data_IF_335575705173
#
_entry.id   IF_335575705173
#
_cell.length_a   1.000
_cell.length_b   1.000
_cell.length_c   1.000
_cell.angle_alpha   90.00
_cell.angle_beta   90.00
_cell.angle_gamma   90.00
#
_symmetry.space_group_name_H-M   'P 1'
#
loop_
_entity.id
_entity.type
_entity.pdbx_description
1 polymer ?
#
# COMPACT_ATOMS: atom_id res chain seq x y z
N UNK A 1 7.79 3.34 17.49
CA UNK A 1 7.23 3.35 17.93
C UNK A 1 7.33 1.97 17.71
N UNK A 2 6.96 0.34 18.60
CA UNK A 2 6.67 -1.09 18.93
C UNK A 2 6.11 -1.53 17.35
N UNK A 3 4.67 -0.78 17.09
CA UNK A 3 4.21 -0.60 15.89
C UNK A 3 4.21 -0.51 14.82
N UNK A 4 4.76 0.89 14.43
CA UNK A 4 5.52 1.33 13.47
C UNK A 4 6.31 0.08 12.98
N UNK A 5 7.28 -0.17 13.51
CA UNK A 5 8.36 -1.08 13.21
C UNK A 5 7.58 -2.53 12.93
N UNK A 6 6.47 -3.00 13.22
CA UNK A 6 5.92 -4.24 12.78
C UNK A 6 5.07 -3.55 11.72
N UNK A 7 4.21 -2.43 11.62
CA UNK A 7 3.38 -1.98 10.09
C UNK A 7 4.86 -2.24 9.05
N UNK A 8 6.24 -1.49 9.10
CA UNK A 8 7.37 -1.35 8.23
C UNK A 8 7.36 -2.66 7.98
N UNK A 9 7.67 -3.67 8.75
CA UNK A 9 8.14 -5.34 8.71
C UNK A 9 6.77 -5.55 7.63
N UNK A 10 5.94 -6.10 8.40
CA UNK A 10 4.40 -6.84 7.44
C UNK A 10 4.82 -5.64 5.78
N UNK A 11 3.90 -4.51 5.60
CA UNK A 11 4.42 -3.88 4.62
C UNK A 11 5.09 -4.27 3.27
N UNK A 12 6.76 -4.68 3.90
CA UNK A 12 7.62 -4.85 3.23
C UNK A 12 7.14 -6.32 2.47
N UNK A 13 6.92 -7.15 3.54
CA UNK A 13 6.62 -8.30 3.00
C UNK A 13 5.72 -8.90 2.19
N UNK A 14 4.11 -7.61 2.49
CA UNK A 14 3.33 -7.70 1.82
C UNK A 14 3.47 -7.24 0.47
N UNK A 15 4.47 -6.38 0.18
CA UNK A 15 5.14 -6.11 -1.35
C UNK A 15 5.39 -7.15 -2.10
N UNK A 16 6.42 -7.20 -1.39
CA UNK A 16 7.19 -8.61 -1.62
C UNK A 16 6.01 -10.21 -2.36
N UNK A 17 5.09 -10.39 -2.15
CA UNK A 17 4.07 -11.38 -2.68
C UNK A 17 2.97 -10.91 -3.24
N UNK A 18 2.79 -9.63 -3.31
CA UNK A 18 1.29 -8.88 -3.69
C UNK A 18 0.98 -9.22 -5.50
N UNK A 19 1.92 -8.80 -5.75
CA UNK A 19 2.05 -8.61 -7.12
C UNK A 19 2.49 -10.15 -7.72
N UNK A 20 2.61 -11.38 -7.29
CA UNK A 20 2.77 -12.69 -7.72
C UNK A 20 1.38 -13.54 -7.40
N UNK A 21 0.03 -12.47 -6.86
CA UNK A 21 -1.07 -13.07 -6.45
C UNK A 21 -2.28 -12.24 -7.08
N UNK A 22 -1.92 -11.30 -7.76
CA UNK A 22 -2.35 -10.12 -8.55
C UNK A 22 -3.01 -8.78 -7.57
N UNK A 23 -2.52 -8.80 -6.29
CA UNK A 23 -3.11 -8.31 -5.55
C UNK A 23 -2.40 -6.47 -5.20
N UNK A 24 -3.68 -5.85 -5.87
CA UNK A 24 -3.24 -4.18 -6.19
C UNK A 24 -3.03 -3.37 -4.78
N UNK A 25 -3.41 -3.71 -3.78
CA UNK A 25 -4.00 -2.93 -2.81
C UNK A 25 -3.80 -3.44 -1.83
N UNK A 26 -2.60 -3.03 -0.31
CA UNK A 26 -1.85 -3.62 0.54
C UNK A 26 -2.05 -3.08 1.90
N UNK A 27 -2.93 -1.95 2.00
CA UNK A 27 -3.27 -1.35 3.08
C UNK A 27 -4.15 -2.64 4.24
N UNK A 28 -5.22 -3.06 3.14
CA UNK A 28 -6.36 -3.86 4.14
C UNK A 28 -5.54 -5.24 4.65
N UNK A 29 -4.41 -5.60 4.47
CA UNK A 29 -3.72 -6.52 4.32
C UNK A 29 -2.77 -6.44 5.58
N UNK A 30 -2.07 -5.31 5.54
CA UNK A 30 -1.15 -4.94 6.68
C UNK A 30 -2.16 -4.39 7.91
N UNK A 31 -3.64 -3.84 7.74
CA UNK A 31 -4.00 -3.50 8.99
C UNK A 31 -4.74 -5.08 9.57
N UNK A 32 -5.54 -5.74 9.15
CA UNK A 32 -5.25 -7.37 9.00
C UNK A 32 -4.83 -7.69 10.29
N UNK A 33 -2.85 -7.65 9.77
CA UNK A 33 -2.14 -8.33 10.44
C UNK A 33 -1.89 -7.34 11.87
N UNK A 34 -2.09 -6.07 11.34
CA UNK A 34 -1.82 -5.55 12.63
C UNK A 34 -3.06 -5.82 13.95
N UNK A 35 -4.78 -5.55 13.42
CA UNK A 35 -5.84 -6.28 14.24
C UNK A 35 -5.80 -7.86 15.10
N UNK A 36 -5.52 -8.51 13.92
CA UNK A 36 -5.25 -9.93 14.03
C UNK A 36 -4.04 -10.27 15.09
N UNK A 37 -3.33 -9.68 15.15
CA UNK A 37 -2.11 -9.86 15.93
C UNK A 37 -2.08 -9.31 16.95
N UNK A 38 -2.39 -8.09 17.54
CA UNK A 38 -2.03 -6.66 17.75
C UNK A 38 -1.15 -6.82 18.04
N UNK A 39 -1.10 -6.10 16.88
CA UNK A 39 0.67 -5.80 16.44
C UNK A 39 1.82 -6.55 16.92
N UNK A 40 1.57 -7.71 16.84
CA UNK A 40 2.73 -9.19 16.62
C UNK A 40 3.07 -9.57 18.26
N UNK A 41 2.05 -8.95 19.16
CA UNK A 41 1.94 -9.03 20.48
C UNK A 41 0.83 -10.53 21.03
N UNK A 42 0.20 -10.60 20.25
CA UNK A 42 -0.86 -11.33 20.74
C UNK A 42 -0.06 -12.95 20.71
N UNK A 43 -0.95 -13.77 21.75
CA UNK A 43 -0.49 -15.20 21.91
C UNK A 43 -0.48 -16.21 20.85
N UNK A 44 -0.70 -15.89 19.71
CA UNK A 44 -1.09 -16.16 18.51
C UNK A 44 -0.17 -15.75 17.90
N UNK A 45 1.07 -14.62 17.46
CA UNK A 45 1.71 -14.23 17.07
C UNK A 45 2.66 -14.59 17.50
N UNK A 46 2.89 -14.92 18.94
CA UNK A 46 4.14 -15.40 19.69
C UNK A 46 4.71 -16.35 19.57
N UNK A 47 3.51 -17.36 19.45
CA UNK A 47 3.80 -18.89 19.72
C UNK A 47 3.70 -19.70 18.58
N UNK A 48 3.04 -18.99 17.40
CA UNK A 48 2.92 -19.72 16.20
C UNK A 48 3.54 -19.05 14.93
N UNK A 49 3.59 -17.45 15.40
CA UNK A 49 4.11 -16.71 14.22
C UNK A 49 3.08 -16.66 13.33
N UNK A 50 1.56 -16.48 14.45
CA UNK A 50 0.63 -16.37 12.91
C UNK A 50 0.03 -15.07 12.87
N UNK A 51 0.42 -13.95 12.26
CA UNK A 51 -0.02 -12.91 12.48
C UNK A 51 -1.27 -12.21 12.03
N UNK A 52 -2.29 -13.23 11.30
CA UNK A 52 -3.33 -13.29 10.15
C UNK A 52 -4.78 -14.08 10.95
N UNK A 53 -4.37 -14.75 11.97
CA UNK A 53 -5.47 -15.43 12.57
C UNK A 53 -5.66 -16.72 11.52
N UNK A 54 -4.67 -17.21 10.76
CA UNK A 54 -5.14 -17.74 9.60
C UNK A 54 -5.11 -19.67 10.80
N UNK A 55 -6.68 -20.05 10.25
CA UNK A 55 -6.80 -21.53 10.78
C UNK A 55 -6.73 -22.70 9.25
N UNK A 56 -6.37 -23.77 10.68
CA UNK A 56 -5.75 -24.81 9.78
C UNK A 56 -7.25 -25.24 8.71
N UNK A 57 -6.84 -25.26 7.36
CA UNK A 57 -7.24 -25.99 6.18
C UNK A 57 -6.00 -26.58 5.97
N UNK A 58 -6.53 -28.17 5.12
CA UNK A 58 -5.92 -28.97 4.92
C UNK A 58 -4.92 -28.44 3.48
N UNK A 59 -3.99 -28.49 3.50
CA UNK A 59 -3.58 -27.95 1.95
C UNK A 59 -3.56 -27.19 1.20
N UNK A 60 -3.55 -25.58 2.34
CA UNK A 60 -4.12 -24.83 2.08
C UNK A 60 -2.84 -23.38 2.09
N UNK A 61 -1.74 -24.11 2.88
CA UNK A 61 -0.41 -23.20 3.01
C UNK A 61 0.36 -23.83 3.23
N UNK A 62 1.48 -24.30 2.37
CA UNK A 62 2.67 -24.63 1.98
C UNK A 62 3.25 -24.21 2.97
N UNK A 63 3.81 -22.90 3.11
CA UNK A 63 4.67 -22.14 3.83
C UNK A 63 4.06 -22.78 5.70
N UNK A 64 3.36 -23.25 6.17
CA UNK A 64 2.95 -23.63 7.72
C UNK A 64 3.69 -24.58 8.17
N UNK A 65 4.49 -24.90 9.25
CA UNK A 65 4.96 -25.49 9.66
C UNK A 65 4.41 -26.99 10.92
N UNK A 66 3.30 -26.31 11.01
CA UNK A 66 2.29 -27.13 12.12
C UNK A 66 0.98 -26.21 12.36
N UNK A 67 0.47 -27.38 13.41
CA UNK A 67 -1.10 -26.76 14.00
C UNK A 67 -0.93 -26.08 15.78
N UNK A 68 -0.92 -24.98 15.54
CA UNK A 68 -1.59 -24.35 17.19
C UNK A 68 -2.86 -24.61 17.34
N UNK A 69 -2.78 -25.42 18.93
CA UNK A 69 -4.43 -25.55 19.26
C UNK A 69 -4.70 -24.33 20.47
N UNK A 70 -5.98 -23.97 20.15
CA UNK A 70 -6.20 -23.19 21.52
C UNK A 70 -8.03 -23.23 21.27
N UNK A 71 -8.15 -22.48 23.09
CA UNK A 71 -9.54 -22.07 22.45
C UNK A 71 -9.85 -21.15 21.78
N UNK A 72 -10.70 -20.76 21.34
CA UNK A 72 -10.57 -19.37 20.19
C UNK A 72 -12.21 -19.06 20.55
N UNK A 73 -12.22 -17.62 20.08
CA UNK A 73 -13.99 -17.21 20.11
C UNK A 73 -14.63 -16.74 18.92
N UNK A 74 -15.29 -17.50 19.02
CA UNK A 74 -16.25 -16.66 17.44
C UNK A 74 -17.58 -15.79 17.58
N UNK A 75 -18.07 -15.13 17.41
CA UNK A 75 -18.75 -13.76 17.28
C UNK A 75 -20.20 -15.04 16.53
N UNK A 76 -21.64 -15.01 16.84
CA UNK A 76 -22.35 -15.38 16.51
C UNK A 76 -23.39 -14.13 15.42
N UNK A 77 -24.56 -14.78 14.39
CA UNK A 77 -24.89 -13.56 13.99
C UNK A 77 -25.38 -12.43 15.08
N UNK A 78 -26.07 -13.88 16.08
CA UNK A 78 -26.99 -12.68 17.25
C UNK A 78 -26.21 -11.68 18.22
N UNK A 79 -24.99 -11.39 18.06
CA UNK A 79 -23.74 -10.88 18.83
C UNK A 79 -23.41 -11.97 20.05
N UNK A 80 -24.23 -13.09 20.03
CA UNK A 80 -23.35 -14.20 21.41
C UNK A 80 -21.88 -14.15 21.04
N UNK A 81 -20.79 -15.41 21.96
CA UNK A 81 -19.99 -15.66 21.72
C UNK A 81 -19.96 -17.01 21.83
N UNK A 82 -19.35 -17.89 20.88
CA UNK A 82 -19.20 -19.57 21.12
C UNK A 82 -17.46 -19.43 21.37
N UNK A 83 -16.96 -20.37 22.55
CA UNK A 83 -15.51 -20.92 22.62
C UNK A 83 -15.60 -21.80 22.34
N UNK A 84 -14.48 -22.16 21.36
CA UNK A 84 -14.21 -23.75 21.25
C UNK A 84 -13.06 -23.99 20.45
N UNK A 85 -12.50 -25.32 20.39
CA UNK A 85 -10.88 -25.49 20.57
C UNK A 85 -10.95 -25.30 18.92
N UNK A 86 -10.25 -24.86 18.46
CA UNK A 86 -9.70 -24.05 17.02
C UNK A 86 -8.34 -24.64 17.26
N UNK A 87 -7.84 -25.26 15.61
CA UNK A 87 -6.76 -25.47 15.19
C UNK A 87 -6.45 -24.02 14.24
N UNK A 88 -5.28 -23.84 14.71
CA UNK A 88 -4.17 -22.62 13.89
C UNK A 88 -2.94 -23.10 13.44
N UNK A 89 -2.91 -22.38 11.87
CA UNK A 89 -1.77 -22.36 11.47
C UNK A 89 -0.08 -22.07 12.31
N UNK A 90 0.85 -22.64 12.36
CA UNK A 90 1.67 -22.19 12.74
C UNK A 90 3.09 -21.96 11.80
N UNK A 91 3.78 -21.08 11.58
CA UNK A 91 4.54 -20.39 10.73
C UNK A 91 6.70 -20.63 11.16
N UNK A 92 7.53 -20.87 10.55
CA UNK A 92 8.49 -20.86 11.39
C UNK A 92 8.80 -19.26 11.56
N UNK A 93 8.68 -18.24 10.54
CA UNK A 93 8.98 -16.71 10.64
C UNK A 93 7.43 -15.75 10.31
N UNK A 94 7.67 -14.72 10.31
CA UNK A 94 6.92 -13.65 9.78
C UNK A 94 6.88 -13.34 8.21
N UNK A 95 7.86 -13.74 7.17
CA UNK A 95 7.83 -14.01 6.08
C UNK A 95 7.29 -15.65 5.31
N UNK A 96 7.32 -16.50 6.35
CA UNK A 96 6.42 -17.92 5.79
C UNK A 96 4.95 -17.38 6.05
N UNK A 97 4.45 -16.59 7.43
CA UNK A 97 3.54 -16.25 7.40
C UNK A 97 2.24 -15.46 6.96
N UNK A 98 3.36 -14.35 5.90
CA UNK A 98 2.88 -13.52 5.35
C UNK A 98 2.52 -14.27 3.80
N UNK A 99 3.61 -14.92 3.42
CA UNK A 99 3.48 -15.94 2.21
C UNK A 99 2.27 -16.81 2.26
N UNK A 100 1.84 -17.30 3.48
CA UNK A 100 1.14 -18.44 3.77
C UNK A 100 -0.16 -17.45 3.89
N UNK A 101 -0.95 -16.01 4.59
CA UNK A 101 -2.16 -15.49 4.25
C UNK A 101 -2.41 -15.32 2.37
N UNK A 102 -1.34 -15.07 1.81
CA UNK A 102 -1.35 -14.91 0.57
C UNK A 102 -1.85 -16.80 -0.23
N UNK A 103 -0.94 -17.56 0.02
CA UNK A 103 -1.52 -19.17 -0.46
C UNK A 103 -3.07 -19.13 -0.23
N UNK A 104 -3.37 -18.91 1.42
CA UNK A 104 -4.55 -19.11 2.17
C UNK A 104 -5.58 -18.58 1.28
N UNK A 105 -5.46 -17.01 0.43
CA UNK A 105 -6.42 -16.35 -0.09
C UNK A 105 -6.82 -16.72 -1.30
N UNK A 106 -5.45 -17.10 -2.01
CA UNK A 106 -5.20 -18.14 -3.49
C UNK A 106 -6.30 -18.64 -3.90
N UNK A 107 -7.41 -18.81 -3.70
CA UNK A 107 -8.35 -20.19 -3.94
C UNK A 107 -10.12 -19.53 -4.42
N UNK A 108 -10.80 -20.37 -5.35
CA UNK A 108 -11.83 -19.78 -5.90
C UNK A 108 -12.99 -19.05 -5.28
N UNK A 109 -12.54 -19.27 -3.88
CA UNK A 109 -13.40 -18.68 -2.89
C UNK A 109 -13.50 -16.87 -2.50
N UNK A 110 -12.13 -16.73 -2.85
CA UNK A 110 -11.58 -15.39 -2.69
C UNK A 110 -10.85 -14.57 -3.39
N UNK A 111 -11.34 -15.00 -5.47
CA UNK A 111 -10.84 -14.54 -6.57
C UNK A 111 -11.27 -13.30 -6.28
N UNK A 112 -11.92 -12.87 -5.82
CA UNK A 112 -12.89 -11.66 -6.13
C UNK A 112 -11.91 -10.31 -5.34
N UNK A 113 -10.96 -10.99 -4.80
CA UNK A 113 -9.95 -9.81 -4.08
C UNK A 113 -9.18 -9.53 -4.98
N UNK A 114 -8.45 -9.87 -6.31
CA UNK A 114 -7.62 -10.25 -7.03
C UNK A 114 -8.00 -8.55 -8.30
N UNK A 115 -6.56 -8.21 -8.39
CA UNK A 115 -6.79 -6.63 -9.48
C UNK A 115 -7.86 -5.66 -8.30
N UNK A 116 -8.20 -5.78 -7.04
CA UNK A 116 -9.37 -5.35 -6.11
C UNK A 116 -7.86 -3.96 -5.80
N UNK A 117 -8.57 -2.52 -5.89
CA UNK A 117 -7.36 -1.27 -5.72
C UNK A 117 -7.72 -0.42 -4.34
N UNK A 118 -9.24 -0.60 -4.42
CA UNK A 118 -10.27 0.22 -3.33
C UNK A 118 -9.73 -0.75 -1.64
N UNK A 119 -8.94 0.09 -0.80
CA UNK A 119 -9.18 -0.51 0.52
C UNK A 119 -10.78 -1.18 1.12
N UNK A 120 -11.98 -0.43 1.20
CA UNK A 120 -12.73 -0.53 1.41
C UNK A 120 -13.27 -2.07 0.76
N UNK A 121 -13.35 -1.48 -0.80
CA UNK A 121 -13.98 -2.88 -1.33
C UNK A 121 -13.04 -4.15 -1.22
N UNK A 122 -12.18 -4.18 -0.79
CA UNK A 122 -11.12 -5.75 -0.78
C UNK A 122 -11.40 -5.89 0.51
N UNK A 123 -11.77 -5.34 1.82
CA UNK A 123 -12.38 -5.30 3.19
C UNK A 123 -13.41 -5.88 3.31
N UNK A 124 -13.99 -5.53 2.52
CA UNK A 124 -15.81 -6.12 2.00
C UNK A 124 -15.61 -7.48 1.71
N UNK A 125 -15.26 -7.59 0.25
CA UNK A 125 -15.29 -9.41 -0.46
C UNK A 125 -15.02 -9.88 0.67
N UNK A 126 -13.29 -9.68 1.35
CA UNK A 126 -13.03 -10.41 1.68
C UNK A 126 -13.73 -11.09 3.15
N UNK A 127 -14.55 -10.29 3.58
CA UNK A 127 -15.50 -11.01 4.83
C UNK A 127 -16.69 -11.45 4.33
N UNK A 128 -17.17 -11.33 3.02
CA UNK A 128 -17.79 -11.45 2.25
C UNK A 128 -17.49 -13.61 1.80
N UNK A 129 -16.31 -13.33 1.58
CA UNK A 129 -15.86 -14.72 1.75
C UNK A 129 -15.87 -15.52 3.11
N UNK A 130 -16.04 -14.78 3.61
CA UNK A 130 -15.56 -15.70 5.12
C UNK A 130 -14.68 -16.13 6.05
N UNK A 131 -13.87 -15.21 6.01
CA UNK A 131 -12.63 -14.80 6.45
C UNK A 131 -12.93 -14.07 7.62
N UNK A 132 -13.95 -13.49 8.14
CA UNK A 132 -14.14 -13.25 9.85
C UNK A 132 -15.56 -12.91 9.63
N UNK A 133 -16.06 -13.60 10.77
CA UNK A 133 -17.75 -13.40 11.35
C UNK A 133 -17.83 -12.50 11.64
N UNK A 134 -16.57 -11.17 12.28
CA UNK A 134 -17.72 -10.41 13.68
C UNK A 134 -17.87 -9.02 12.02
N UNK A 135 -19.35 -8.56 13.22
CA UNK A 135 -20.46 -7.20 12.64
C UNK A 135 -19.16 -6.43 12.04
N UNK A 136 -18.62 -6.09 12.68
CA UNK A 136 -17.74 -4.42 12.21
C UNK A 136 -16.12 -4.80 11.84
N UNK A 137 -15.70 -5.85 11.33
CA UNK A 137 -14.95 -6.27 10.88
C UNK A 137 -14.01 -5.18 10.48
N UNK A 138 -15.03 -4.80 8.75
CA UNK A 138 -14.47 -3.77 8.08
C UNK A 138 -14.28 -2.57 8.99
N UNK A 139 -15.33 -1.93 9.31
CA UNK A 139 -14.83 -0.83 10.21
C UNK A 139 -13.86 -0.46 10.68
N UNK A 140 -13.43 -1.70 11.84
CA UNK A 140 -12.67 -2.28 12.97
C UNK A 140 -11.23 -2.03 11.73
N UNK A 141 -11.15 -3.05 10.76
CA UNK A 141 -9.67 -2.24 9.87
C UNK A 141 -9.62 -1.43 9.19
N UNK A 142 -10.91 -0.36 8.99
CA UNK A 142 -10.60 0.65 8.14
C UNK A 142 -10.35 1.88 9.11
N UNK A 143 -10.48 1.45 10.41
CA UNK A 143 -10.04 2.69 11.40
C UNK A 143 -8.84 2.63 12.18
N UNK A 144 -8.31 1.39 11.51
CA UNK A 144 -6.82 0.97 11.80
C UNK A 144 -6.03 1.57 10.53
N UNK A 145 -6.35 1.12 9.32
CA UNK A 145 -5.90 2.14 8.19
C UNK A 145 -5.80 3.62 8.29
N UNK A 146 -6.55 4.11 8.42
CA UNK A 146 -7.06 5.68 8.95
C UNK A 146 -5.54 6.17 10.07
N UNK A 147 -5.87 5.55 11.05
CA UNK A 147 -5.06 5.94 12.55
C UNK A 147 -3.79 5.83 11.97
N UNK A 148 -2.99 4.94 11.36
CA UNK A 148 -1.62 4.28 10.37
C UNK A 148 -1.42 5.58 9.49
N UNK A 149 -2.21 5.80 8.62
CA UNK A 149 -2.15 6.55 7.42
C UNK A 149 -1.46 4.74 6.41
N UNK A 150 -2.14 4.17 6.43
CA UNK A 150 -1.57 2.56 5.64
C UNK A 150 -1.84 2.85 4.11
N UNK A 151 -2.53 3.15 3.87
CA UNK A 151 -3.15 4.04 1.95
C UNK A 151 -1.27 3.86 1.23
N UNK A 152 -0.57 4.87 2.36
CA UNK A 152 0.99 5.35 1.46
C UNK A 152 1.75 3.97 1.36
N UNK A 153 1.04 2.51 1.81
CA UNK A 153 1.33 1.54 1.16
C UNK A 153 1.01 0.94 -0.06
N UNK A 154 -0.37 1.41 -0.23
CA UNK A 154 -0.83 1.13 -1.60
C UNK A 154 -0.83 1.58 -2.95
N UNK A 155 0.37 2.88 -2.87
CA UNK A 155 0.98 3.35 -3.71
C UNK A 155 2.06 2.81 -3.96
N UNK A 156 2.00 2.01 -5.20
CA UNK A 156 3.10 1.33 -5.44
C UNK A 156 3.98 2.77 -6.02
N UNK A 157 5.02 2.89 -4.78
CA UNK A 157 6.13 3.85 -5.51
C UNK A 157 7.12 2.96 -6.63
N UNK A 158 6.22 3.22 -7.81
CA UNK A 158 7.32 3.01 -9.04
C UNK A 158 8.80 3.68 -8.29
N UNK A 159 9.46 2.85 -7.77
CA UNK A 159 11.03 3.51 -7.89
C UNK A 159 11.14 3.08 -9.47
N UNK A 160 10.59 3.29 -10.29
CA UNK A 160 10.61 3.07 -11.63
C UNK A 160 9.88 4.31 -12.09
N UNK A 161 9.30 5.43 -11.33
CA UNK A 161 8.82 6.56 -12.02
C UNK A 161 10.08 7.31 -13.03
N UNK A 162 9.97 6.74 -14.40
CA UNK A 162 11.13 6.70 -15.17
C UNK A 162 10.61 8.38 -15.45
N UNK A 163 11.43 9.43 -15.73
CA UNK A 163 11.27 10.72 -16.45
C UNK A 163 11.14 10.55 -17.55
N UNK A 164 9.99 11.13 -18.33
CA UNK A 164 9.08 10.71 -19.40
C UNK A 164 10.79 10.78 -20.49
N UNK A 165 10.42 9.42 -21.59
CA UNK A 165 11.85 9.15 -22.61
C UNK A 165 12.00 9.99 -23.44
N UNK A 166 11.07 11.35 -23.47
CA UNK A 166 11.09 12.47 -24.72
C UNK A 166 11.92 13.68 -24.47
N UNK A 167 12.22 13.83 -22.97
CA UNK A 167 13.37 14.02 -22.47
C UNK A 167 14.85 14.44 -23.46
N UNK A 168 14.73 15.69 -23.77
CA UNK A 168 15.87 16.08 -24.54
C UNK A 168 16.92 16.95 -23.80
N UNK A 169 16.51 17.49 -22.86
CA UNK A 169 17.85 17.83 -22.26
C UNK A 169 17.25 18.15 -20.44
N UNK A 170 18.09 18.24 -19.91
CA UNK A 170 17.84 18.00 -18.38
C UNK A 170 18.77 19.39 -17.45
N UNK A 171 18.10 20.40 -16.70
CA UNK A 171 18.18 20.38 -15.90
C UNK A 171 17.48 20.85 -14.87
N UNK A 172 18.24 20.35 -13.55
CA UNK A 172 17.34 20.00 -12.01
C UNK A 172 17.20 21.01 -11.29
N UNK A 173 15.89 21.43 -10.83
CA UNK A 173 15.72 22.47 -10.12
C UNK A 173 15.94 21.56 -8.48
N UNK A 174 16.21 22.82 -7.67
CA UNK A 174 16.18 21.79 -6.29
C UNK A 174 14.55 22.17 -5.58
N UNK A 175 13.90 23.18 -6.43
CA UNK A 175 12.46 23.58 -5.80
C UNK A 175 11.63 22.98 -6.03
N UNK A 176 11.53 22.12 -4.66
CA UNK A 176 10.49 20.84 -4.83
C UNK A 176 10.02 20.35 -3.76
N UNK A 177 8.97 20.04 -3.18
CA UNK A 177 8.75 19.52 -1.83
C UNK A 177 9.08 18.27 -1.79
N UNK A 178 10.09 17.36 -2.16
CA UNK A 178 10.57 16.07 -1.88
C UNK A 178 9.74 15.17 -2.83
N UNK A 179 9.77 14.19 -2.39
CA UNK A 179 9.06 12.30 -3.19
C UNK A 179 7.69 13.05 -3.09
N UNK A 180 6.88 12.66 -3.94
CA UNK A 180 5.62 12.33 -3.89
C UNK A 180 4.81 11.72 -2.95
N UNK A 181 3.80 11.82 -2.62
CA UNK A 181 3.02 11.21 -1.79
C UNK A 181 1.94 9.87 -2.37
N UNK A 182 1.80 10.58 -3.58
CA UNK A 182 0.78 10.37 -4.54
C UNK A 182 1.06 9.54 -5.64
N UNK A 183 0.34 8.87 -6.34
CA UNK A 183 0.75 8.72 -7.87
C UNK A 183 0.08 10.07 -9.04
N UNK A 184 0.45 10.02 -9.90
CA UNK A 184 0.24 11.28 -11.09
C UNK A 184 -0.74 10.64 -11.75
N UNK A 185 -2.17 11.56 -11.44
CA UNK A 185 -3.39 11.19 -12.09
C UNK A 185 -3.81 12.29 -13.11
N UNK A 186 -2.86 13.59 -12.91
CA UNK A 186 -3.54 14.86 -13.53
C UNK A 186 -1.89 15.56 -13.75
N UNK A 187 -2.43 16.08 -15.41
CA UNK A 187 -1.53 17.15 -15.63
C UNK A 187 -1.88 18.20 -16.08
N UNK A 188 -1.20 19.58 -15.45
CA UNK A 188 -1.72 20.55 -15.56
C UNK A 188 -0.79 21.34 -16.02
N UNK A 189 -0.95 21.75 -17.60
CA UNK A 189 -0.72 22.72 -18.44
C UNK A 189 -0.41 24.28 -18.17
N UNK A 190 1.05 24.52 -17.63
CA UNK A 190 0.68 26.28 -17.39
C UNK A 190 1.27 26.62 -18.53
N UNK A 191 0.57 27.98 -19.39
CA UNK A 191 1.75 28.68 -20.40
C UNK A 191 2.67 29.63 -19.62
N UNK A 192 3.88 29.27 -20.18
CA UNK A 192 5.36 30.28 -20.48
C UNK A 192 4.97 31.80 -21.09
N UNK A 193 5.02 32.87 -21.05
CA UNK A 193 4.98 34.50 -21.71
C UNK A 193 6.25 34.42 -22.35
N UNK A 194 5.96 34.06 -23.93
CA UNK A 194 7.11 34.11 -24.27
C UNK A 194 7.82 32.63 -25.40
N UNK A 195 8.46 32.90 -26.46
CA UNK A 195 9.30 31.86 -27.56
C UNK A 195 10.06 31.23 -26.92
N UNK A 196 9.82 30.93 -25.70
CA UNK A 196 11.71 30.25 -24.74
C UNK A 196 11.95 28.68 -25.40
N UNK A 197 13.19 28.56 -25.82
CA UNK A 197 13.54 27.05 -25.93
C UNK A 197 13.28 26.23 -24.57
N UNK A 198 13.69 24.78 -24.48
CA UNK A 198 13.66 24.00 -23.38
C UNK A 198 14.85 24.34 -22.49
N UNK A 199 15.79 24.83 -23.05
CA UNK A 199 16.57 25.29 -22.08
C UNK A 199 16.40 26.82 -21.41
N UNK A 200 16.11 27.10 -21.87
CA UNK A 200 15.36 28.85 -22.15
C UNK A 200 14.21 28.61 -20.22
N UNK A 201 13.30 27.70 -20.92
CA UNK A 201 12.54 27.60 -19.94
C UNK A 201 13.50 27.20 -18.39
N UNK A 202 14.06 25.96 -18.45
CA UNK A 202 14.68 25.20 -17.88
C UNK A 202 15.63 25.97 -16.55
N UNK A 203 15.94 27.29 -17.50
CA UNK A 203 16.61 28.52 -17.01
C UNK A 203 15.67 29.36 -16.19
N UNK A 204 14.94 29.61 -16.34
CA UNK A 204 13.77 29.95 -15.31
C UNK A 204 13.30 29.63 -13.94
N UNK A 205 13.63 28.97 -13.48
CA UNK A 205 13.48 27.93 -11.93
C UNK A 205 15.16 27.63 -11.18
N UNK A 206 15.87 28.75 -11.57
CA UNK A 206 17.04 28.77 -10.27
C UNK A 206 16.58 28.44 -9.29
N UNK A 207 17.85 27.77 -8.45
CA UNK A 207 17.40 27.69 -6.94
C UNK A 207 17.21 29.73 -6.39
N UNK A 208 15.92 29.22 -5.09
CA UNK A 208 15.59 30.35 -4.15
C UNK A 208 14.43 30.91 -4.76
N UNK A 209 14.14 30.30 -6.19
CA UNK A 209 12.78 30.63 -6.65
C UNK A 209 11.86 29.94 -5.85
N UNK A 210 10.72 30.44 -5.74
CA UNK A 210 9.40 29.82 -4.85
C UNK A 210 8.20 29.19 -6.03
N UNK A 211 9.08 28.58 -7.52
CA UNK A 211 8.43 27.91 -7.95
C UNK A 211 9.21 26.89 -9.28
N UNK A 212 8.71 25.85 -9.52
CA UNK A 212 8.87 25.06 -10.31
C UNK A 212 8.09 24.16 -11.28
N UNK A 213 8.57 23.31 -12.84
CA UNK A 213 7.58 22.27 -12.65
C UNK A 213 8.15 21.54 -13.30
N UNK A 214 7.55 20.65 -13.44
CA UNK A 214 8.40 18.86 -13.87
C UNK A 214 9.14 18.65 -15.15
N UNK A 215 8.37 19.65 -16.74
CA UNK A 215 8.65 19.30 -17.62
C UNK A 215 8.37 20.87 -18.23
N UNK A 216 8.91 21.19 -19.32
CA UNK A 216 9.38 22.49 -20.39
C UNK A 216 9.10 22.51 -21.43
N UNK A 217 8.32 22.70 -21.90
CA UNK A 217 8.56 22.30 -23.84
C UNK A 217 8.92 23.90 -24.49
N UNK A 218 9.50 23.49 -25.13
CA UNK A 218 10.32 24.49 -26.28
C UNK A 218 9.68 24.79 -27.25
N UNK A 219 9.56 26.06 -27.84
CA UNK A 219 9.07 26.17 -28.89
C UNK A 219 9.47 25.23 -30.36
N UNK A 220 10.38 24.53 -29.73
CA UNK A 220 11.01 23.62 -31.33
C UNK A 220 10.30 22.47 -30.39
N UNK A 221 9.50 22.04 -29.98
CA UNK A 221 8.85 20.50 -29.92
C UNK A 221 9.87 20.22 -28.19
N UNK A 222 11.40 20.76 -28.24
CA UNK A 222 11.98 19.56 -27.02
C UNK A 222 11.20 20.03 -25.72
N UNK A 223 11.71 18.81 -24.89
CA UNK A 223 11.34 18.59 -23.94
C UNK A 223 12.63 18.86 -22.50
N UNK A 224 12.62 19.49 -21.97
CA UNK A 224 13.43 20.01 -20.23
C UNK A 224 12.41 19.22 -19.43
N UNK A 225 13.70 18.48 -18.71
CA UNK A 225 13.42 17.89 -17.10
C UNK A 225 13.99 18.63 -16.27
N UNK A 226 13.24 19.48 -15.52
CA UNK A 226 13.08 20.29 -14.72
C UNK A 226 13.09 19.82 -13.13
N UNK A 227 12.38 18.84 -12.75
CA UNK A 227 12.03 18.36 -11.42
C UNK A 227 11.62 17.09 -11.82
N UNK A 228 12.46 16.26 -11.44
CA UNK A 228 11.98 14.65 -11.49
C UNK A 228 10.46 14.26 -11.40
N UNK A 229 10.39 13.53 -12.17
CA UNK A 229 8.45 13.06 -12.09
C UNK A 229 8.31 12.48 -10.04
N UNK A 230 9.25 11.61 -9.92
CA UNK A 230 8.92 11.28 -8.30
C UNK A 230 9.22 12.23 -7.46
N UNK A 231 9.60 13.53 -8.05
CA UNK A 231 9.58 14.74 -7.08
C UNK A 231 8.20 15.47 -7.08
N UNK A 232 7.65 16.40 -5.94
CA UNK A 232 6.55 17.30 -6.16
C UNK A 232 6.91 18.40 -6.60
N UNK A 233 7.18 19.15 -8.04
CA UNK A 233 7.34 20.65 -8.38
C UNK A 233 6.15 22.02 -7.66
N UNK A 234 6.54 22.80 -7.23
CA UNK A 234 6.34 23.98 -7.23
C UNK A 234 5.58 24.79 -8.26
N UNK A 235 4.14 24.20 -9.01
CA UNK A 235 3.89 24.21 -10.17
C UNK A 235 2.45 25.58 -10.05
N UNK A 236 1.73 25.37 -8.50
CA UNK A 236 0.70 25.84 -8.30
C UNK A 236 0.87 25.82 -6.77
N UNK A 237 0.28 27.34 -6.35
CA UNK A 237 -0.32 27.48 -4.89
C UNK A 237 -1.58 27.33 -4.50
N UNK A 238 -2.46 26.43 -5.32
CA UNK A 238 -3.65 25.93 -5.19
C UNK A 238 -3.66 24.63 -4.48
N UNK A 239 -4.46 23.92 -3.24
CA UNK A 239 -4.36 23.18 -1.89
C UNK A 239 -5.15 22.17 -2.83
N UNK A 240 -5.80 22.19 -3.99
CA UNK A 240 -6.71 21.29 -5.14
C UNK A 240 -5.62 20.76 -6.28
N UNK A 241 -4.25 20.86 -6.36
CA UNK A 241 -2.81 20.72 -6.61
C UNK A 241 -2.08 20.36 -6.02
N UNK A 242 -2.34 20.10 -4.77
CA UNK A 242 -1.19 19.68 -3.86
C UNK A 242 -1.41 18.55 -3.21
N UNK A 243 -2.94 17.81 -3.26
CA UNK A 243 -3.01 16.72 -2.87
C UNK A 243 -2.72 15.54 -4.25
#
# INVERSE_FOLDING_TARGET
>A
MVEEKFINEIATLVKKYASQYEIKVYSPIIAQACLESAYGISELARNAQNYFGLKHRKNRCPSAIGIYRKVGSEQNPDRTYTNSYMEWLSFPDMDACVKGYFDFTNTPAYKNLKNVTDPYKYLCNIKADGYATSLNYVDDLMNVIRKWNLTKFDIERDDKMSNSPLVSYTKLSPNHSGQRTHSIDRITPHCVVGQLTAEGIAACFPAGREASCNYGIGKDGKIALIVEEKNRSWCSSSNANDQ
#
